data_IF_399522574816
#
_entry.id   IF_399522574816
#
_cell.length_a   1.000
_cell.length_b   1.000
_cell.length_c   1.000
_cell.angle_alpha   90.00
_cell.angle_beta   90.00
_cell.angle_gamma   90.00
#
_symmetry.space_group_name_H-M   'P 1'
#
loop_
_entity.id
_entity.type
_entity.pdbx_description
1 polymer ?
#
# COMPACT_ATOMS: atom_id res chain seq x y z
N UNK A 1 2.00 1.94 7.83
CA UNK A 1 0.78 2.73 7.10
C UNK A 1 1.71 4.20 7.35
N UNK A 2 1.49 5.14 5.99
CA UNK A 2 2.26 6.13 5.72
C UNK A 2 2.22 7.22 6.78
N UNK A 3 0.96 7.29 6.71
CA UNK A 3 0.08 8.35 7.80
C UNK A 3 0.37 7.99 8.68
N UNK A 4 1.07 7.41 9.53
CA UNK A 4 1.58 7.14 10.59
C UNK A 4 3.40 7.52 11.29
N UNK A 5 3.98 7.87 9.79
CA UNK A 5 5.49 8.45 9.91
C UNK A 5 5.07 10.15 10.16
N UNK A 6 4.71 9.91 10.90
CA UNK A 6 4.54 11.56 11.63
C UNK A 6 6.13 12.24 11.61
N UNK A 7 6.17 13.63 11.73
CA UNK A 7 6.77 14.37 11.56
C UNK A 7 8.09 14.36 12.95
N UNK A 8 7.87 13.74 14.36
CA UNK A 8 8.12 13.50 15.37
C UNK A 8 9.26 11.71 15.07
N UNK A 9 8.94 11.20 14.05
CA UNK A 9 10.05 9.86 13.96
C UNK A 9 11.14 10.39 13.59
N UNK A 10 12.35 9.73 13.66
CA UNK A 10 13.27 10.19 13.11
C UNK A 10 13.72 9.61 11.92
N UNK A 11 14.78 9.98 10.74
CA UNK A 11 14.53 9.17 9.67
C UNK A 11 16.10 9.00 9.82
N UNK A 12 16.82 9.05 10.29
CA UNK A 12 18.11 8.47 10.24
C UNK A 12 18.43 7.17 10.01
N UNK A 13 18.08 6.09 10.35
CA UNK A 13 17.47 4.75 9.52
C UNK A 13 17.14 4.60 8.29
N UNK A 14 16.54 5.65 7.47
CA UNK A 14 16.63 5.27 5.99
C UNK A 14 17.37 4.87 5.45
N UNK A 15 18.92 5.09 5.60
CA UNK A 15 19.56 4.64 4.82
C UNK A 15 20.15 2.57 5.18
N UNK A 16 19.69 2.93 6.16
CA UNK A 16 19.93 1.26 6.73
C UNK A 16 19.00 0.19 6.39
N UNK A 17 17.57 0.29 5.48
CA UNK A 17 16.38 0.03 4.89
C UNK A 17 16.36 -0.05 3.39
N UNK A 18 15.53 -1.06 2.92
CA UNK A 18 15.03 -0.89 1.56
C UNK A 18 13.52 -0.40 1.66
N UNK A 19 12.93 0.57 1.20
CA UNK A 19 11.90 1.03 0.54
C UNK A 19 11.10 0.52 -0.51
N UNK A 20 9.82 0.15 0.03
CA UNK A 20 8.84 -0.50 -0.73
C UNK A 20 7.65 0.61 -0.54
N UNK A 21 7.35 1.18 -1.61
CA UNK A 21 5.57 1.87 -1.56
C UNK A 21 4.57 1.71 -2.37
N UNK A 22 3.81 0.44 -1.41
CA UNK A 22 2.49 -0.01 -2.14
C UNK A 22 1.61 1.12 -2.25
N UNK A 23 0.95 1.44 -3.27
CA UNK A 23 0.02 1.99 -3.90
C UNK A 23 -1.32 0.97 -4.14
N UNK A 24 -2.66 2.20 -3.95
CA UNK A 24 -3.76 1.29 -4.12
C UNK A 24 -4.53 2.57 -4.69
N UNK A 25 -5.39 2.17 -5.78
CA UNK A 25 -6.14 3.37 -6.08
C UNK A 25 -6.70 4.15 -5.41
N UNK A 26 -7.00 5.74 -5.26
CA UNK A 26 -7.89 6.53 -4.45
C UNK A 26 -9.06 5.87 -3.91
N UNK A 27 -10.14 5.54 -4.76
CA UNK A 27 -11.49 5.51 -5.14
C UNK A 27 -11.40 3.70 -4.01
N UNK A 28 -10.38 3.15 -3.89
CA UNK A 28 -10.36 1.76 -3.42
C UNK A 28 -10.13 1.86 -1.44
N UNK A 29 -9.13 2.47 -1.35
CA UNK A 29 -8.77 3.08 -0.31
C UNK A 29 -9.57 3.78 0.46
N UNK A 30 -10.15 4.54 -0.22
CA UNK A 30 -11.34 5.47 0.74
C UNK A 30 -12.96 4.60 1.04
N UNK A 31 -13.08 3.59 -0.14
CA UNK A 31 -14.08 2.94 -0.70
C UNK A 31 -14.00 1.83 1.20
N UNK A 32 -12.67 1.54 1.39
CA UNK A 32 -12.21 0.35 2.20
C UNK A 32 -12.56 1.56 3.66
N UNK A 33 -12.26 2.75 3.75
CA UNK A 33 -11.99 3.73 5.06
C UNK A 33 -13.36 3.34 5.27
N UNK A 34 -14.21 4.18 4.57
CA UNK A 34 -15.78 4.52 4.77
C UNK A 34 -16.44 3.18 5.29
N UNK A 35 -16.01 1.84 5.15
CA UNK A 35 -16.78 1.09 5.83
C UNK A 35 -16.39 1.25 7.07
N UNK A 36 -15.80 1.62 7.29
CA UNK A 36 -15.47 1.61 9.10
C UNK A 36 -15.35 3.26 10.29
N UNK A 37 -15.31 4.07 9.30
CA UNK A 37 -15.24 5.50 9.66
C UNK A 37 -16.26 6.41 8.65
N UNK A 38 -16.90 7.14 9.14
CA UNK A 38 -18.21 8.66 8.91
C UNK A 38 -17.33 9.32 8.19
N UNK A 39 -16.35 10.01 8.93
CA UNK A 39 -15.78 11.18 8.39
C UNK A 39 -14.03 10.68 8.15
N UNK A 40 -13.80 10.71 7.15
CA UNK A 40 -12.38 11.01 6.48
C UNK A 40 -11.76 11.96 6.31
N UNK A 41 -10.96 12.16 5.99
CA UNK A 41 -9.85 12.90 5.84
C UNK A 41 -8.92 12.61 5.23
N UNK A 42 -8.20 13.67 4.50
CA UNK A 42 -7.12 13.18 3.53
C UNK A 42 -5.57 12.59 4.49
N UNK A 43 -5.63 13.28 5.25
CA UNK A 43 -4.31 12.91 6.57
C UNK A 43 -4.51 11.12 7.36
N UNK A 44 -5.80 11.10 7.21
CA UNK A 44 -6.22 9.49 7.59
C UNK A 44 -5.71 8.44 6.38
N UNK A 45 -5.99 9.05 4.75
CA UNK A 45 -5.88 8.34 4.04
C UNK A 45 -4.54 7.87 3.15
N UNK A 46 -3.59 9.04 3.96
CA UNK A 46 -2.14 9.06 3.61
C UNK A 46 -1.45 9.28 2.33
N UNK A 47 -2.35 9.50 1.11
CA UNK A 47 -1.75 10.02 0.09
C UNK A 47 -0.45 10.99 0.24
N UNK A 48 -0.74 12.30 0.81
CA UNK A 48 0.16 13.17 0.75
C UNK A 48 1.89 13.02 1.36
N UNK A 49 1.23 12.38 2.08
CA UNK A 49 2.42 11.66 2.98
C UNK A 49 3.13 10.40 2.34
N UNK A 50 2.59 9.59 1.74
CA UNK A 50 3.59 8.81 1.05
C UNK A 50 4.36 9.45 -0.05
N UNK A 51 3.78 10.31 -0.73
CA UNK A 51 4.73 11.48 -1.61
C UNK A 51 5.46 12.18 -0.96
N UNK A 52 5.20 12.70 0.48
CA UNK A 52 6.07 13.48 0.62
C UNK A 52 7.57 11.91 1.46
N UNK A 53 7.00 11.40 1.95
CA UNK A 53 8.29 10.36 2.16
C UNK A 53 8.71 9.27 0.94
N UNK A 54 8.13 9.76 0.00
CA UNK A 54 9.15 9.20 -1.16
C UNK A 54 9.89 9.97 -1.47
N UNK A 55 9.28 11.16 -1.12
CA UNK A 55 10.21 12.58 -1.96
C UNK A 55 11.81 12.49 -0.75
N UNK A 56 11.09 12.23 -0.01
CA UNK A 56 12.98 12.19 1.05
C UNK A 56 13.54 11.06 0.76
N UNK A 57 12.78 9.90 0.77
CA UNK A 57 14.06 8.61 0.28
C UNK A 57 14.91 8.79 -1.09
N UNK A 58 14.20 9.69 -1.86
CA UNK A 58 14.73 10.03 -3.14
C UNK A 58 16.08 10.96 -2.86
N UNK A 59 15.57 12.15 -2.29
CA UNK A 59 16.39 13.18 -1.72
C UNK A 59 18.06 12.50 -1.10
N UNK A 60 17.51 11.56 -0.40
CA UNK A 60 18.72 10.98 0.19
C UNK A 60 19.23 10.22 -0.97
N UNK A 61 19.36 10.13 -2.19
CA UNK A 61 19.88 9.49 -2.94
C UNK A 61 19.61 7.76 -3.06
N UNK A 62 18.51 7.07 -2.69
CA UNK A 62 18.21 5.95 -1.89
C UNK A 62 17.47 5.67 -3.17
N UNK A 63 17.17 4.48 -3.72
CA UNK A 63 16.03 3.38 -4.73
C UNK A 63 14.86 3.24 -4.26
N UNK A 64 13.92 3.85 -4.37
CA UNK A 64 12.64 2.67 -3.87
C UNK A 64 12.37 1.98 -4.48
N UNK A 65 11.06 1.22 -4.12
CA UNK A 65 10.59 0.25 -4.95
C UNK A 65 8.87 1.18 -4.69
N UNK A 66 8.55 0.93 -6.30
CA UNK A 66 7.10 1.45 -5.97
C UNK A 66 6.25 0.37 -6.73
N UNK A 67 5.17 -0.23 -5.81
CA UNK A 67 4.39 -1.23 -6.14
C UNK A 67 2.61 -0.76 -6.53
N UNK A 68 2.23 -1.02 -7.15
CA UNK A 68 1.05 -1.09 -7.54
C UNK A 68 0.33 -2.31 -7.33
N UNK A 69 -0.81 -1.53 -6.21
CA UNK A 69 -1.70 -3.51 -5.90
C UNK A 69 -2.56 -4.08 -6.91
N UNK A 70 -2.96 -3.55 -8.24
CA UNK A 70 -3.51 -3.77 -9.04
C UNK A 70 -2.65 -4.64 -9.59
N UNK A 71 -1.51 -4.64 -9.85
CA UNK A 71 -0.50 -5.45 -10.84
C UNK A 71 -0.23 -6.62 -9.74
N UNK A 72 0.17 -6.35 -8.40
CA UNK A 72 0.54 -7.47 -7.71
C UNK A 72 -1.06 -8.59 -7.73
N UNK A 73 -2.06 -7.98 -7.99
CA UNK A 73 -3.02 -8.65 -8.35
C UNK A 73 -3.36 -9.26 -9.58
N UNK A 74 -2.94 -8.75 -10.52
CA UNK A 74 -3.22 -9.49 -11.64
C UNK A 74 -1.94 -10.64 -12.34
N UNK A 75 -1.03 -10.18 -11.71
CA UNK A 75 0.39 -10.95 -11.99
C UNK A 75 1.24 -10.56 -11.15
N UNK A 76 0.84 -11.45 -10.08
CA UNK A 76 1.46 -12.08 -8.76
C UNK A 76 2.89 -12.59 -8.72
N UNK A 77 2.82 -14.13 -9.22
CA UNK A 77 4.16 -14.20 -9.19
C UNK A 77 5.47 -13.19 -9.81
N UNK A 78 4.65 -12.71 -11.03
CA UNK A 78 6.30 -11.32 -11.83
C UNK A 78 6.20 -10.48 -11.34
N UNK A 79 5.07 -10.07 -10.66
CA UNK A 79 5.50 -8.77 -9.42
C UNK A 79 6.14 -8.77 -8.52
N UNK A 80 6.34 -10.03 -7.26
CA UNK A 80 6.63 -10.57 -6.54
C UNK A 80 8.37 -10.71 -7.23
N UNK A 81 8.34 -11.24 -8.09
CA UNK A 81 9.54 -11.42 -8.69
C UNK A 81 10.31 -10.56 -8.95
N UNK A 82 9.96 -9.62 -9.56
CA UNK A 82 10.30 -7.89 -9.90
C UNK A 82 11.05 -7.57 -8.37
N UNK A 83 10.12 -7.75 -7.34
CA UNK A 83 10.69 -7.04 -6.40
C UNK A 83 11.47 -7.94 -5.57
N UNK A 84 11.68 -9.33 -5.56
CA UNK A 84 12.58 -9.93 -4.63
C UNK A 84 14.41 -9.64 -5.90
N UNK A 85 13.77 -9.77 -6.60
CA UNK A 85 15.06 -8.91 -7.87
C UNK A 85 15.63 -7.79 -7.19
N UNK A 86 15.24 -6.91 -7.15
CA UNK A 86 15.21 -5.42 -6.78
C UNK A 86 15.73 -5.37 -5.42
N UNK A 87 15.03 -6.23 -4.57
CA UNK A 87 15.59 -6.39 -2.87
C UNK A 87 16.59 -7.14 -2.88
N UNK A 88 17.59 -7.94 -4.32
CA UNK A 88 18.55 -8.47 -4.56
C UNK A 88 18.11 -10.03 -3.29
N UNK A 89 16.94 -10.91 -3.17
CA UNK A 89 16.57 -12.22 -2.35
C UNK A 89 15.79 -13.41 -3.60
N UNK A 90 16.13 -14.11 -3.17
CA UNK A 90 15.40 -14.74 -4.11
C UNK A 90 13.81 -15.19 -4.00
N UNK A 91 13.26 -15.37 -5.20
CA UNK A 91 11.83 -15.77 -5.20
C UNK A 91 11.78 -16.73 -4.96
N UNK A 92 10.76 -17.35 -4.20
CA UNK A 92 9.94 -18.67 -3.91
C UNK A 92 8.24 -18.69 -4.06
N UNK A 93 8.24 -19.84 -4.49
CA UNK A 93 6.59 -19.97 -5.25
C UNK A 93 5.68 -19.82 -3.40
N UNK A 94 6.09 -20.16 -2.20
CA UNK A 94 5.59 -19.77 -1.16
C UNK A 94 5.09 -18.79 -0.38
N UNK A 95 5.72 -18.12 -1.50
CA UNK A 95 5.22 -16.62 -1.44
C UNK A 95 4.18 -15.93 -1.71
N UNK A 96 3.43 -16.88 -2.79
CA UNK A 96 2.03 -17.16 -3.58
C UNK A 96 0.87 -17.09 -2.61
N UNK A 97 1.37 -18.18 -1.55
CA UNK A 97 0.29 -18.29 -0.74
C UNK A 97 0.51 -18.97 0.43
N UNK A 98 -0.59 -18.67 1.30
CA UNK A 98 -0.71 -19.06 2.57
C UNK A 98 -1.41 -19.77 3.75
N UNK A 99 -1.66 -20.35 4.70
CA UNK A 99 -2.39 -21.00 5.17
C UNK A 99 -3.45 -19.82 5.59
N UNK A 100 -4.81 -20.29 5.98
CA UNK A 100 -5.88 -19.37 5.93
C UNK A 100 -5.44 -19.34 7.65
N UNK A 101 -6.15 -17.99 7.86
CA UNK A 101 -6.06 -17.60 9.65
C UNK A 101 -5.41 -17.08 9.72
N UNK A 102 -4.99 -15.84 11.49
CA UNK A 102 -3.82 -15.17 11.24
C UNK A 102 -2.76 -16.09 12.25
N UNK A 103 -2.07 -15.27 12.31
CA UNK A 103 -0.60 -15.18 12.95
C UNK A 103 -0.77 -14.98 14.72
N UNK A 104 0.01 -15.65 15.18
CA UNK A 104 -0.30 -15.67 17.27
C UNK A 104 0.52 -13.97 16.86
N UNK A 105 1.72 -14.15 16.54
CA UNK A 105 2.48 -12.78 16.37
C UNK A 105 1.37 -11.20 15.40
N UNK A 106 0.38 -11.38 14.95
CA UNK A 106 -0.15 -10.32 14.65
C UNK A 106 -0.69 -9.53 15.79
N UNK A 107 -0.57 -7.93 15.65
CA UNK A 107 -0.64 -7.14 16.98
C UNK A 107 -2.65 -6.77 17.00
N UNK A 108 -2.22 -6.04 17.97
CA UNK A 108 -3.74 -6.03 18.79
C UNK A 108 -4.97 -5.20 17.62
N UNK A 109 -3.86 -4.69 16.36
CA UNK A 109 -5.31 -3.88 15.27
C UNK A 109 -5.15 -5.41 13.98
N UNK A 110 -5.15 -6.36 14.42
CA UNK A 110 -5.26 -7.44 13.13
C UNK A 110 -7.07 -7.96 13.26
N UNK A 111 -7.45 -7.58 14.51
CA UNK A 111 -9.14 -7.91 14.74
C UNK A 111 -9.46 -6.81 14.05
N UNK A 112 -9.13 -5.81 13.82
CA UNK A 112 -10.09 -4.87 13.57
C UNK A 112 -9.83 -4.31 11.60
N UNK A 113 -8.56 -4.75 11.64
CA UNK A 113 -7.81 -4.82 9.80
C UNK A 113 -7.54 -5.82 9.30
N UNK A 114 -7.53 -7.20 9.43
CA UNK A 114 -6.72 -8.37 8.68
C UNK A 114 -7.82 -9.47 8.60
N UNK A 115 -9.08 -9.21 8.86
CA UNK A 115 -10.21 -10.26 8.42
C UNK A 115 -10.16 -10.78 7.28
N UNK A 116 -10.00 -10.00 6.37
CA UNK A 116 -9.85 -10.44 4.78
C UNK A 116 -8.92 -10.56 4.66
N UNK A 117 -7.26 -10.63 5.48
CA UNK A 117 -5.93 -11.19 5.20
C UNK A 117 -6.05 -12.55 5.54
N UNK A 118 -7.14 -12.69 6.90
CA UNK A 118 -6.88 -13.80 7.15
C UNK A 118 -8.17 -15.06 7.24
N UNK A 119 -8.76 -14.44 6.09
CA UNK A 119 -9.45 -15.80 5.62
C UNK A 119 -8.98 -15.72 3.94
N UNK A 120 -7.94 -15.21 3.16
CA UNK A 120 -7.55 -15.77 1.98
C UNK A 120 -6.31 -16.42 2.50
N UNK A 121 -5.88 -17.35 1.37
CA UNK A 121 -4.81 -18.09 1.88
C UNK A 121 -4.25 -17.79 -0.07
N UNK A 122 -4.28 -16.58 -0.78
CA UNK A 122 -3.42 -16.01 -1.73
C UNK A 122 -3.57 -14.72 -2.46
N UNK A 123 -3.25 -14.18 -3.40
CA UNK A 123 -3.78 -13.49 -4.06
C UNK A 123 -4.97 -13.40 -4.63
N UNK A 124 -6.52 -12.65 -4.30
CA UNK A 124 -7.48 -13.00 -5.06
C UNK A 124 -8.02 -12.52 -6.20
N UNK A 125 -6.87 -12.47 -7.50
CA UNK A 125 -6.67 -12.27 -8.62
C UNK A 125 -6.86 -10.91 -9.12
N UNK A 126 -7.31 -10.66 -10.31
CA UNK A 126 -7.95 -8.98 -10.57
C UNK A 126 -8.60 -8.21 -9.66
N UNK A 127 -8.91 -7.25 -9.39
CA UNK A 127 -9.50 -6.19 -8.78
C UNK A 127 -10.65 -5.92 -9.76
N UNK A 128 -11.99 -6.05 -9.42
CA UNK A 128 -13.81 -5.43 -9.71
C UNK A 128 -13.30 -3.89 -10.61
N UNK A 129 -14.19 -3.63 -10.60
CA UNK A 129 -14.61 -2.32 -11.38
C UNK A 129 -14.12 -1.35 -9.99
N UNK A 130 -13.80 0.11 -10.23
CA UNK A 130 -14.12 0.87 -9.38
C UNK A 130 -14.65 1.19 -8.67
N UNK A 131 -15.32 1.49 -7.37
CA UNK A 131 -16.07 1.99 -6.09
C UNK A 131 -16.58 3.17 -7.09
N UNK A 132 -17.63 3.32 -7.21
CA UNK A 132 -18.62 4.66 -7.28
C UNK A 132 -18.75 4.95 -6.21
N UNK A 133 -18.31 6.26 -5.99
CA UNK A 133 -17.85 7.19 -4.53
C UNK A 133 -18.41 8.61 -4.49
N UNK A 134 -19.44 9.27 -3.90
CA UNK A 134 -20.20 10.35 -4.15
C UNK A 134 -19.69 11.98 -3.31
N UNK A 135 -19.73 12.24 -2.95
CA UNK A 135 -20.26 13.82 -1.89
C UNK A 135 -18.78 13.87 -1.54
N UNK A 136 -18.12 14.02 -0.01
CA UNK A 136 -16.97 14.00 0.26
C UNK A 136 -16.14 13.50 0.12
N UNK A 137 -16.50 11.94 -0.21
CA UNK A 137 -15.76 10.51 -0.34
C UNK A 137 -15.18 10.67 -1.99
N UNK A 138 -16.30 11.46 -2.99
CA UNK A 138 -15.53 11.62 -4.54
C UNK A 138 -14.23 12.47 -4.21
N UNK A 139 -14.92 13.82 -3.94
CA UNK A 139 -14.08 14.99 -3.75
C UNK A 139 -12.93 14.65 -2.56
N UNK A 140 -12.19 13.45 -2.11
CA UNK A 140 -11.29 12.88 -1.40
C UNK A 140 -10.75 11.40 -2.87
N UNK A 141 -11.33 11.22 -3.46
CA UNK A 141 -10.87 10.75 -4.70
C UNK A 141 -10.02 11.71 -5.63
N UNK A 142 -10.23 12.82 -6.13
CA UNK A 142 -10.30 13.37 -7.04
C UNK A 142 -8.54 14.09 -6.07
N UNK A 143 -9.12 14.89 -5.03
CA UNK A 143 -7.60 15.54 -4.76
C UNK A 143 -6.37 14.45 -4.15
N UNK A 144 -7.24 12.82 -4.37
CA UNK A 144 -5.76 12.03 -3.94
C UNK A 144 -5.08 11.71 -5.74
N UNK A 145 -6.15 11.93 -6.76
CA UNK A 145 -5.54 10.92 -8.16
C UNK A 145 -4.31 11.65 -8.13
N UNK A 146 -4.03 12.84 -8.14
CA UNK A 146 -2.73 13.60 -8.43
C UNK A 146 -1.45 13.09 -7.60
N UNK A 147 -1.75 12.57 -6.29
CA UNK A 147 -0.38 12.28 -5.45
C UNK A 147 -0.04 10.66 -6.15
N UNK A 148 -1.52 10.02 -5.98
CA UNK A 148 -0.97 8.36 -6.81
C UNK A 148 -0.41 8.77 -8.03
N UNK A 149 -1.47 9.15 -9.01
CA UNK A 149 -0.41 9.14 -10.52
C UNK A 149 0.95 9.42 -10.40
N UNK A 150 1.48 10.67 -9.24
CA UNK A 150 2.42 10.98 -9.42
C UNK A 150 3.59 9.59 -8.78
N UNK A 151 3.34 8.97 -8.12
CA UNK A 151 3.96 7.56 -7.63
C UNK A 151 3.67 6.80 -8.80
N UNK A 152 2.67 6.54 -9.08
CA UNK A 152 2.48 5.19 -10.19
C UNK A 152 3.47 5.63 -11.30
N UNK A 153 3.52 6.42 -11.62
CA UNK A 153 5.03 6.54 -12.93
C UNK A 153 6.69 5.84 -12.45
N UNK A 154 6.50 5.51 -10.91
CA UNK A 154 7.71 4.87 -10.71
C UNK A 154 7.58 3.46 -10.81
N UNK A 155 5.99 2.67 -10.59
CA UNK A 155 5.68 1.47 -10.55
C UNK A 155 6.21 0.52 -11.24
N UNK A 156 6.43 -0.34 -10.74
CA UNK A 156 7.79 -1.43 -11.45
C UNK A 156 6.91 -2.81 -12.65
#
# INVERSE_FOLDING_TARGET
>A
MSQHMTNSIPRNWFDQVKHIFLLRHPARVISSFSKKYDNISESDIGFKKQVELFSEVIKQGLDPIVVNSEDIRKSPEQTITKICKRLNIGFQKSMLSWPKGGNKDDGVWASHWYESAHDSTGFSGPESRLPVLEGTNLKLVEASLPLYRSLLKFAI
#
